data_IF_262133453956
#
_entry.id   IF_262133453956
#
_cell.length_a   1.000
_cell.length_b   1.000
_cell.length_c   1.000
_cell.angle_alpha   90.00
_cell.angle_beta   90.00
_cell.angle_gamma   90.00
#
_symmetry.space_group_name_H-M   'P 1'
#
loop_
_entity.id
_entity.type
_entity.pdbx_description
1 polymer ?
#
# COMPACT_ATOMS: atom_id res chain seq x y z
N UNK A 1 -0.81 16.09 -1.33
CA UNK A 1 0.16 17.01 -1.60
C UNK A 1 0.83 17.46 0.05
N UNK A 2 1.60 16.27 0.57
CA UNK A 2 2.20 17.29 2.12
C UNK A 2 3.52 17.57 1.58
N UNK A 3 3.95 18.61 0.94
CA UNK A 3 5.04 19.28 0.67
C UNK A 3 5.82 20.09 1.95
N UNK A 4 5.78 19.59 3.11
CA UNK A 4 5.68 20.64 4.34
C UNK A 4 6.17 20.42 5.70
N UNK A 5 5.89 18.33 5.60
CA UNK A 5 5.81 17.47 6.71
C UNK A 5 7.29 17.35 6.90
N UNK A 6 8.39 17.17 5.93
CA UNK A 6 9.85 16.69 6.45
C UNK A 6 10.30 15.64 5.55
N UNK A 7 8.78 14.84 5.65
CA UNK A 7 9.07 13.45 5.64
C UNK A 7 9.81 12.63 4.48
N UNK A 8 9.46 13.42 3.14
CA UNK A 8 10.15 13.34 2.10
C UNK A 8 11.65 13.40 1.98
N UNK A 9 11.70 13.95 2.83
CA UNK A 9 13.53 13.71 3.33
C UNK A 9 14.61 13.13 3.55
N UNK A 10 13.28 11.79 3.65
CA UNK A 10 13.49 10.44 4.33
C UNK A 10 13.55 9.25 2.99
N UNK A 11 14.33 9.19 2.29
CA UNK A 11 14.11 8.18 1.03
C UNK A 11 13.04 7.22 0.92
N UNK A 12 13.49 6.30 1.71
CA UNK A 12 12.14 4.82 2.17
C UNK A 12 10.63 5.78 2.03
N UNK A 13 10.96 6.41 2.97
CA UNK A 13 9.12 7.16 3.27
C UNK A 13 8.74 7.74 1.82
N UNK A 14 10.05 8.42 0.88
CA UNK A 14 9.46 9.40 -0.13
C UNK A 14 9.00 7.92 -0.99
N UNK A 15 9.90 6.86 -1.16
CA UNK A 15 9.68 6.15 -2.34
C UNK A 15 7.96 5.27 -1.65
N UNK A 16 7.78 4.77 -0.66
CA UNK A 16 6.41 3.99 -0.15
C UNK A 16 5.26 5.75 -0.54
N UNK A 17 5.66 6.66 -0.11
CA UNK A 17 4.25 7.73 -0.81
C UNK A 17 4.50 8.12 -2.22
N UNK A 18 5.44 7.79 -3.05
CA UNK A 18 5.31 7.71 -4.24
C UNK A 18 4.35 6.45 -5.11
N UNK A 19 4.40 5.17 -4.42
CA UNK A 19 3.88 4.04 -4.44
C UNK A 19 2.62 4.17 -4.48
N UNK A 20 1.84 5.16 -3.23
CA UNK A 20 0.75 5.65 -2.83
C UNK A 20 0.18 6.38 -3.75
N UNK A 21 0.75 7.03 -4.50
CA UNK A 21 0.55 7.76 -5.62
C UNK A 21 -0.25 7.23 -6.93
N UNK A 22 0.64 6.11 -7.27
CA UNK A 22 0.60 5.23 -8.40
C UNK A 22 -0.76 4.15 -7.49
N UNK A 23 -0.78 3.98 -6.54
CA UNK A 23 -1.86 3.19 -6.12
C UNK A 23 -3.68 4.01 -6.50
N UNK A 24 -3.42 5.02 -6.06
CA UNK A 24 -4.49 6.04 -6.10
C UNK A 24 -4.61 6.62 -7.41
N UNK A 25 -4.09 7.11 -8.23
CA UNK A 25 -3.85 7.19 -9.45
C UNK A 25 -4.92 5.67 -10.47
N UNK A 26 -4.48 4.75 -10.15
CA UNK A 26 -4.85 3.81 -11.19
C UNK A 26 -6.09 2.81 -10.48
N UNK A 27 -6.30 3.28 -8.94
CA UNK A 27 -7.79 3.18 -8.50
C UNK A 27 -8.97 4.57 -8.78
N UNK A 28 -8.51 5.40 -9.36
CA UNK A 28 -8.71 6.24 -10.39
C UNK A 28 -9.16 5.83 -11.73
N UNK A 29 -8.00 4.96 -12.11
CA UNK A 29 -8.46 4.59 -13.47
C UNK A 29 -9.61 3.62 -13.79
N UNK A 30 -9.01 2.41 -12.49
CA UNK A 30 -10.39 1.71 -12.42
C UNK A 30 -11.68 2.30 -12.55
N UNK A 31 -11.97 2.93 -11.40
CA UNK A 31 -13.29 3.55 -11.46
C UNK A 31 -14.04 4.52 -12.90
N UNK A 32 -13.43 5.42 -13.52
CA UNK A 32 -13.32 5.81 -14.71
C UNK A 32 -14.09 4.55 -15.75
N UNK A 33 -13.11 3.47 -15.57
CA UNK A 33 -13.65 2.08 -16.69
C UNK A 33 -14.82 2.00 -16.14
N UNK A 34 -15.24 1.41 -14.58
CA UNK A 34 -16.32 1.32 -14.92
C UNK A 34 -17.83 2.33 -14.79
N UNK A 35 -17.19 3.38 -14.57
CA UNK A 35 -18.42 4.77 -14.89
C UNK A 35 -18.79 4.37 -16.36
N UNK A 36 -17.94 3.59 -17.27
CA UNK A 36 -18.07 3.99 -19.00
C UNK A 36 -18.66 2.66 -18.72
N UNK A 37 -19.50 1.81 -18.20
CA UNK A 37 -19.31 0.02 -18.25
C UNK A 37 -18.08 -0.65 -18.79
N UNK A 38 -17.08 -0.19 -18.54
CA UNK A 38 -15.95 -0.98 -19.30
C UNK A 38 -14.90 -2.02 -18.30
N UNK A 39 -15.93 -3.07 -18.03
CA UNK A 39 -16.08 -3.93 -16.47
C UNK A 39 -14.34 -4.82 -17.02
N UNK A 40 -13.84 -4.98 -18.34
CA UNK A 40 -12.74 -5.94 -18.72
C UNK A 40 -11.55 -4.85 -18.31
N UNK A 41 -11.64 -3.46 -19.08
CA UNK A 41 -10.64 -2.68 -18.56
C UNK A 41 -10.20 -2.28 -17.49
N UNK A 42 -11.15 -2.16 -16.38
CA UNK A 42 -11.43 -2.18 -15.70
C UNK A 42 -10.55 -3.02 -14.33
N UNK A 43 -11.09 -4.45 -15.23
CA UNK A 43 -10.42 -6.13 -14.37
C UNK A 43 -8.97 -5.89 -14.63
N UNK A 44 -8.18 -5.20 -16.37
CA UNK A 44 -6.93 -5.57 -16.09
C UNK A 44 -6.38 -4.69 -15.47
N UNK A 45 -7.20 -3.34 -14.84
CA UNK A 45 -6.15 -2.43 -14.20
C UNK A 45 -6.37 -2.89 -13.01
N UNK A 46 -7.35 -3.81 -12.32
CA UNK A 46 -7.37 -4.23 -10.79
C UNK A 46 -6.67 -5.40 -10.24
N UNK A 47 -6.35 -6.14 -11.72
CA UNK A 47 -4.85 -6.92 -11.94
C UNK A 47 -2.97 -6.19 -11.86
N UNK A 48 -3.20 -4.68 -12.18
CA UNK A 48 -2.14 -4.44 -11.67
C UNK A 48 -1.98 -3.54 -10.78
N UNK A 49 -3.39 -3.33 -10.06
CA UNK A 49 -3.30 -2.47 -8.43
C UNK A 49 -3.03 -3.84 -7.59
N UNK A 50 -3.24 -5.14 -7.77
CA UNK A 50 -3.15 -6.08 -7.07
C UNK A 50 -1.78 -6.68 -6.69
N UNK A 51 -0.56 -6.21 -7.73
CA UNK A 51 0.31 -6.53 -8.43
C UNK A 51 1.25 -5.41 -7.26
N UNK A 52 0.73 -4.14 -7.73
CA UNK A 52 1.19 -3.18 -7.34
C UNK A 52 1.22 -2.80 -5.60
N UNK A 53 0.02 -2.83 -5.33
CA UNK A 53 -0.19 -3.03 -3.70
C UNK A 53 0.39 -4.19 -3.39
N UNK A 54 0.60 -5.40 -3.67
CA UNK A 54 1.48 -6.78 -3.13
C UNK A 54 2.78 -6.28 -2.73
N UNK A 55 3.39 -5.30 -3.63
CA UNK A 55 4.97 -4.70 -3.67
C UNK A 55 4.76 -4.17 -2.27
N UNK A 56 4.07 -3.00 -2.41
CA UNK A 56 3.66 -2.16 -1.36
C UNK A 56 4.17 -2.41 -0.20
N UNK A 57 3.16 -3.42 0.17
CA UNK A 57 2.64 -4.17 1.29
C UNK A 57 3.85 -5.39 1.71
N UNK A 58 4.35 -5.22 0.57
CA UNK A 58 6.27 -6.37 1.65
C UNK A 58 7.20 -5.77 1.73
N UNK A 59 7.18 -4.39 1.72
CA UNK A 59 8.09 -3.44 1.55
C UNK A 59 8.15 -2.34 2.91
N UNK A 60 7.05 -2.36 3.17
CA UNK A 60 6.23 -2.25 4.49
C UNK A 60 6.43 -2.74 5.70
N UNK A 61 5.61 -4.23 5.53
CA UNK A 61 5.58 -5.05 6.42
C UNK A 61 7.37 -5.61 7.11
N UNK A 62 7.92 -5.61 6.35
CA UNK A 62 9.47 -6.21 6.27
C UNK A 62 10.33 -5.17 6.88
N UNK A 63 10.32 -4.10 6.08
CA UNK A 63 10.72 -2.97 6.16
C UNK A 63 10.38 -2.00 7.24
N UNK A 64 9.46 -1.02 7.11
CA UNK A 64 8.73 0.48 8.06
C UNK A 64 8.27 -0.41 9.25
N UNK A 65 7.21 -1.55 9.16
CA UNK A 65 6.27 -1.79 10.02
C UNK A 65 7.25 -3.28 11.04
N UNK A 66 8.25 -3.96 10.42
CA UNK A 66 9.42 -4.44 11.39
C UNK A 66 9.91 -3.90 12.18
N UNK A 67 10.91 -1.98 11.62
CA UNK A 67 11.25 -1.58 12.24
C UNK A 67 10.66 -0.94 13.84
N UNK A 68 9.23 -0.21 13.11
CA UNK A 68 8.41 0.50 14.38
C UNK A 68 7.53 -1.02 15.55
N UNK A 69 7.29 -1.80 14.87
CA UNK A 69 7.62 -3.07 16.21
C UNK A 69 8.56 -3.17 17.18
N UNK A 70 10.07 -3.18 16.59
CA UNK A 70 11.13 -3.08 17.25
C UNK A 70 11.52 -2.54 18.52
N UNK A 71 11.12 -0.89 17.69
CA UNK A 71 11.11 -0.05 18.75
C UNK A 71 10.45 0.60 19.92
N UNK A 72 9.31 -0.42 19.74
CA UNK A 72 8.37 -0.41 20.72
C UNK A 72 6.88 0.63 20.76
N UNK A 73 6.09 0.29 21.42
CA UNK A 73 4.64 1.26 21.98
C UNK A 73 3.66 1.53 20.47
N UNK A 74 4.41 0.94 19.24
CA UNK A 74 3.19 0.93 18.30
C UNK A 74 2.99 -0.28 17.44
N UNK A 75 3.12 -1.52 18.19
CA UNK A 75 2.57 -2.50 17.82
C UNK A 75 1.15 -2.35 17.73
N UNK A 76 0.04 -2.24 18.49
CA UNK A 76 -1.37 -2.20 18.43
C UNK A 76 -1.58 -1.32 16.74
N UNK A 77 -1.17 -0.53 16.32
CA UNK A 77 -1.89 0.33 15.01
C UNK A 77 -0.81 -0.02 13.79
N UNK A 78 0.51 -0.66 14.29
CA UNK A 78 1.10 -1.29 13.21
C UNK A 78 0.63 -2.20 12.77
N UNK A 79 -0.23 -3.33 14.37
CA UNK A 79 -1.21 -4.71 13.93
C UNK A 79 -2.53 -4.17 13.00
N UNK A 80 -3.13 -3.44 13.07
CA UNK A 80 -4.33 -2.52 12.28
C UNK A 80 -4.17 -2.66 11.03
N UNK A 81 -2.41 -1.85 10.62
CA UNK A 81 -2.41 -2.03 8.99
C UNK A 81 -2.25 -3.19 8.39
N UNK A 82 -1.33 -3.97 9.36
CA UNK A 82 -1.25 -5.21 8.77
C UNK A 82 -2.40 -6.03 8.61
N UNK A 83 -3.44 -6.33 9.03
CA UNK A 83 -5.15 -6.58 9.43
C UNK A 83 -5.50 -5.52 8.09
N UNK A 84 -5.39 -4.41 7.86
CA UNK A 84 -5.93 -4.38 6.74
C UNK A 84 -5.60 -4.60 5.49
N UNK A 85 -3.92 -5.21 5.42
CA UNK A 85 -3.08 -5.91 4.37
C UNK A 85 -3.84 -7.08 3.75
N UNK A 86 -4.01 -7.63 4.75
CA UNK A 86 -4.95 -8.82 4.76
C UNK A 86 -5.94 -8.99 4.24
N UNK A 87 -6.85 -8.00 4.50
CA UNK A 87 -8.45 -7.97 3.93
C UNK A 87 -8.46 -8.01 2.57
N UNK A 88 -7.24 -6.88 2.33
CA UNK A 88 -7.15 -6.13 1.14
C UNK A 88 -6.93 -7.70 0.27
N UNK A 89 -5.77 -8.12 0.39
CA UNK A 89 -5.39 -9.27 -0.54
C UNK A 89 -6.29 -10.63 0.08
N UNK A 90 -7.24 -10.93 0.72
CA UNK A 90 -8.12 -11.55 0.66
C UNK A 90 -9.18 -11.11 -0.57
N UNK A 91 -9.73 -10.00 0.02
CA UNK A 91 -11.17 -9.07 -1.27
C UNK A 91 -10.54 -9.81 -2.92
N UNK A 92 -8.97 -8.80 -3.02
CA UNK A 92 -8.64 -8.90 -4.14
C UNK A 92 -8.64 -10.36 -4.92
N UNK A 93 -8.22 -11.67 -3.71
CA UNK A 93 -7.96 -13.14 -4.29
C UNK A 93 -9.37 -13.35 -4.69
N UNK A 94 -10.94 -13.05 -3.96
CA UNK A 94 -11.67 -13.47 -3.87
C UNK A 94 -12.80 -13.07 -5.02
N UNK A 95 -12.40 -11.77 -5.73
CA UNK A 95 -13.34 -10.94 -6.70
C UNK A 95 -13.25 -11.87 -8.18
N UNK A 96 -14.25 -11.61 -8.63
CA UNK A 96 -14.54 -12.82 -9.57
C UNK A 96 -14.56 -11.31 -10.61
N UNK A 97 -14.28 -11.40 -12.38
CA UNK A 97 -14.75 -10.59 -13.44
C UNK A 97 -16.42 -10.69 -13.57
N UNK A 98 -16.95 -11.75 -13.77
CA UNK A 98 -18.13 -11.97 -13.71
C UNK A 98 -19.29 -12.03 -12.85
N UNK A 99 -18.91 -11.69 -11.15
CA UNK A 99 -19.76 -10.96 -10.26
C UNK A 99 -20.66 -10.01 -10.60
N UNK A 100 -21.35 -10.14 -9.88
CA UNK A 100 -22.80 -9.45 -9.90
C UNK A 100 -22.69 -8.03 -9.05
N UNK A 101 -21.92 -8.21 -8.33
CA UNK A 101 -21.37 -6.90 -7.12
C UNK A 101 -20.17 -6.15 -7.81
N UNK A 102 -19.36 -7.10 -8.45
CA UNK A 102 -17.97 -6.72 -8.91
C UNK A 102 -17.44 -4.85 -8.67
N UNK A 103 -18.55 -4.18 -9.46
CA UNK A 103 -18.59 -2.66 -9.05
C UNK A 103 -18.06 -2.07 -7.84
N UNK A 104 -19.89 -2.81 -6.70
CA UNK A 104 -19.54 -1.92 -5.79
C UNK A 104 -18.20 -2.16 -4.76
N UNK A 105 -18.31 -3.53 -4.79
CA UNK A 105 -17.09 -4.70 -3.89
C UNK A 105 -15.57 -3.50 -4.72
N UNK A 106 -15.35 -3.21 -5.81
CA UNK A 106 -13.97 -3.01 -5.95
C UNK A 106 -14.21 -1.02 -5.89
N UNK A 107 -15.64 -0.43 -5.66
CA UNK A 107 -15.43 0.99 -5.28
C UNK A 107 -15.02 0.85 -3.66
N UNK A 108 -15.28 0.49 -2.73
CA UNK A 108 -15.64 -0.61 -1.45
C UNK A 108 -14.05 0.02 -1.40
N UNK A 109 -13.60 -1.16 -1.64
CA UNK A 109 -11.80 -1.91 -1.92
C UNK A 109 -11.13 -0.39 -2.33
N UNK A 110 -11.35 0.56 -3.10
CA UNK A 110 -10.55 1.42 -3.39
C UNK A 110 -10.62 2.82 -2.86
N UNK A 111 -12.10 2.78 -1.77
CA UNK A 111 -11.87 3.83 -1.01
C UNK A 111 -11.74 3.46 0.61
N UNK A 112 -11.40 2.01 1.27
CA UNK A 112 -10.61 1.56 1.80
C UNK A 112 -9.26 1.82 1.83
N UNK A 113 -8.93 1.84 0.68
CA UNK A 113 -7.18 1.46 0.45
C UNK A 113 -7.04 3.56 0.29
N UNK A 114 -8.04 3.95 0.11
CA UNK A 114 -7.49 5.30 0.16
C UNK A 114 -7.45 5.89 1.46
N UNK A 115 -8.18 5.01 2.41
CA UNK A 115 -8.57 5.68 3.97
C UNK A 115 -7.35 5.14 4.48
N UNK A 116 -6.76 4.13 3.92
CA UNK A 116 -5.32 3.00 4.15
C UNK A 116 -4.23 3.77 3.99
N UNK A 117 -3.92 4.35 3.36
CA UNK A 117 -2.94 5.30 2.72
C UNK A 117 -2.58 6.93 3.40
N UNK A 118 -3.97 7.39 3.94
CA UNK A 118 -4.01 8.49 4.23
C UNK A 118 -3.87 8.05 5.97
N UNK A 119 -3.99 6.98 6.71
CA UNK A 119 -3.79 6.33 8.01
C UNK A 119 -1.97 6.39 8.47
N UNK A 120 -1.17 5.98 6.91
CA UNK A 120 -0.27 6.01 6.98
C UNK A 120 0.97 7.34 6.71
N UNK A 121 0.24 7.90 5.47
CA UNK A 121 0.56 9.23 5.18
C UNK A 121 0.98 10.12 6.28
N UNK A 122 -0.23 10.24 6.94
CA UNK A 122 -0.66 11.50 8.12
C UNK A 122 -0.37 10.99 9.50
N UNK A 123 -0.42 9.80 9.47
CA UNK A 123 0.19 8.89 10.97
C UNK A 123 0.92 8.04 11.17
N UNK A 124 1.35 7.26 10.74
CA UNK A 124 2.58 6.26 10.94
C UNK A 124 3.94 6.91 10.20
N UNK A 125 3.64 7.50 8.94
CA UNK A 125 4.72 7.90 7.93
C UNK A 125 5.61 8.91 8.87
N UNK A 126 5.15 9.94 9.35
CA UNK A 126 5.42 11.47 10.04
C UNK A 126 6.26 10.61 11.71
N UNK A 127 5.35 9.78 12.29
CA UNK A 127 5.70 8.95 13.45
C UNK A 127 6.92 8.22 13.23
N UNK A 128 7.26 7.21 12.52
CA UNK A 128 8.85 6.94 12.06
C UNK A 128 9.26 7.52 11.64
N UNK A 129 9.75 8.98 11.20
CA UNK A 129 10.58 10.04 10.91
C UNK A 129 11.25 10.41 11.83
N UNK A 130 10.30 10.66 13.15
CA UNK A 130 10.29 11.51 13.95
C UNK A 130 11.23 10.20 15.50
N UNK A 131 10.68 8.58 15.60
CA UNK A 131 11.07 7.91 16.27
C UNK A 131 11.75 7.10 15.41
N UNK A 132 12.01 6.67 14.09
CA UNK A 132 13.33 5.47 14.21
C UNK A 132 14.13 6.21 14.06
N UNK A 133 15.53 5.39 14.76
CA UNK A 133 16.70 5.58 15.08
C UNK A 133 17.58 5.05 13.77
N UNK A 134 18.72 5.24 13.65
CA UNK A 134 19.59 4.50 12.72
C UNK A 134 19.74 3.34 12.24
N UNK A 135 19.22 2.17 13.68
CA UNK A 135 19.30 0.46 13.59
C UNK A 135 17.92 0.60 13.01
N UNK A 136 16.98 1.03 13.02
CA UNK A 136 15.35 1.11 12.64
C UNK A 136 15.42 1.36 11.00
N UNK A 137 16.48 3.01 10.96
CA UNK A 137 16.16 3.27 8.93
C UNK A 137 16.83 1.81 8.29
N UNK A 138 18.11 1.37 8.75
CA UNK A 138 18.90 0.54 8.26
C UNK A 138 17.78 -0.60 8.12
N UNK A 139 17.21 -1.22 8.85
CA UNK A 139 15.98 -2.08 8.48
C UNK A 139 15.03 -1.75 6.97
N UNK A 140 14.58 -0.49 7.33
CA UNK A 140 14.05 -0.07 6.34
C UNK A 140 14.74 0.11 5.00
N UNK A 141 15.84 0.44 4.58
CA UNK A 141 16.63 0.76 3.75
C UNK A 141 17.57 -0.43 2.98
N UNK A 142 17.61 -1.52 3.69
CA UNK A 142 17.77 -3.35 3.56
C UNK A 142 16.77 -3.77 2.88
N UNK A 143 15.45 -3.45 2.82
CA UNK A 143 14.42 -4.39 2.33
C UNK A 143 14.55 -3.46 0.86
N UNK A 144 14.07 -1.70 0.73
CA UNK A 144 14.47 -0.92 -0.36
C UNK A 144 15.26 -1.06 -1.51
N UNK A 145 16.45 -1.70 -0.77
CA UNK A 145 17.70 -1.80 -1.57
C UNK A 145 17.99 -3.08 -2.64
N UNK A 146 16.76 -4.01 -1.86
CA UNK A 146 16.77 -5.55 -2.37
C UNK A 146 15.79 -5.16 -4.02
N UNK A 147 16.93 -5.83 -4.78
CA UNK A 147 16.40 -5.77 -6.26
C UNK A 147 15.06 -6.72 -6.24
N UNK A 148 13.60 -6.29 -6.48
CA UNK A 148 12.62 -6.92 -6.79
C UNK A 148 12.63 -8.39 -6.99
N UNK A 149 12.49 -9.02 -6.66
CA UNK A 149 12.40 -10.62 -6.78
C UNK A 149 11.56 -10.69 -7.82
N UNK A 150 12.04 -10.83 -8.41
CA UNK A 150 11.27 -11.51 -10.24
C UNK A 150 10.72 -12.50 -9.72
N UNK A 151 9.53 -13.02 -8.98
CA UNK A 151 8.84 -14.36 -8.73
C UNK A 151 8.51 -14.43 -10.22
N UNK A 152 9.31 -15.08 -10.65
CA UNK A 152 9.10 -15.79 -11.95
C UNK A 152 9.30 -17.08 -12.20
N UNK A 153 8.51 -18.06 -11.90
CA UNK A 153 8.85 -19.69 -12.46
C UNK A 153 8.01 -20.31 -10.81
N UNK A 154 6.75 -21.09 -11.68
CA UNK A 154 6.60 -22.03 -12.71
C UNK A 154 5.17 -22.19 -13.00
#
# INVERSE_FOLDING_TARGET
MCEHCGCRGVEPIAQLMDEHLALLDLGGEIRRHLDKGDRRGAWQLLGQLAHDLGHHVDREERGLFRAMKDQGDFGDAVGELEGEHADFDELLSELGLDDADLEARVDDLLTELSTHIDKENLGLFPVAVVTLGAEGWNTVAAVHEEPAHRAHSA
#
